data_IF_168685658371
#
_entry.id   IF_168685658371
#
_cell.length_a   1.000
_cell.length_b   1.000
_cell.length_c   1.000
_cell.angle_alpha   90.00
_cell.angle_beta   90.00
_cell.angle_gamma   90.00
#
_symmetry.space_group_name_H-M   'P 1'
#
loop_
_entity.id
_entity.type
_entity.pdbx_description
1 polymer ?
#
# COMPACT_ATOMS: atom_id res chain seq x y z
N UNK A 1 24.71 0.67 3.09
CA UNK A 1 23.63 -0.15 2.29
C UNK A 1 23.27 -1.89 2.23
N UNK A 2 22.56 -1.80 2.71
CA UNK A 2 22.03 -3.34 2.74
C UNK A 2 20.28 -3.71 2.29
N UNK A 3 20.45 -5.19 1.72
CA UNK A 3 18.96 -5.57 0.85
C UNK A 3 18.18 -5.54 2.22
N UNK A 4 17.32 -4.09 3.18
CA UNK A 4 16.65 -4.25 4.23
C UNK A 4 15.12 -4.86 4.07
N UNK A 5 14.82 -5.30 2.50
CA UNK A 5 13.81 -5.99 2.28
C UNK A 5 13.53 -7.34 2.38
N UNK A 6 15.12 -8.30 1.56
CA UNK A 6 15.11 -9.12 1.90
C UNK A 6 15.51 -9.78 0.36
N UNK A 7 15.22 -8.89 -1.25
CA UNK A 7 15.41 -9.38 -2.10
C UNK A 7 16.20 -10.28 -2.49
N UNK A 8 17.18 -10.10 -2.06
CA UNK A 8 18.68 -10.62 -2.42
C UNK A 8 18.35 -12.52 -1.83
N UNK A 9 17.49 -12.50 -0.99
CA UNK A 9 17.37 -14.11 -0.61
C UNK A 9 15.76 -14.69 -1.23
N UNK A 10 14.96 -13.43 -1.84
CA UNK A 10 13.81 -14.21 -2.88
C UNK A 10 14.48 -14.82 -3.98
N UNK A 11 15.25 -14.09 -5.26
CA UNK A 11 16.56 -14.13 -5.85
C UNK A 11 17.29 -15.32 -5.56
N UNK A 12 17.91 -15.93 -4.43
CA UNK A 12 18.89 -17.08 -4.30
C UNK A 12 17.66 -18.09 -4.38
N UNK A 13 16.31 -18.07 -3.83
CA UNK A 13 15.46 -18.97 -3.11
C UNK A 13 15.18 -19.63 -4.82
N UNK A 14 14.62 -18.23 -5.56
CA UNK A 14 14.29 -18.98 -6.68
C UNK A 14 14.98 -19.43 -7.59
N UNK A 15 16.57 -18.91 -7.70
CA UNK A 15 17.71 -19.56 -8.40
C UNK A 15 17.54 -21.32 -7.73
N UNK A 16 17.68 -21.60 -6.49
CA UNK A 16 17.68 -22.95 -6.02
C UNK A 16 16.28 -23.59 -6.72
N UNK A 17 15.06 -23.03 -6.28
CA UNK A 17 13.62 -24.02 -7.13
C UNK A 17 14.04 -24.13 -8.58
N UNK A 18 14.64 -23.14 -9.40
CA UNK A 18 15.05 -23.77 -10.94
C UNK A 18 16.19 -24.58 -11.13
N UNK A 19 17.01 -24.87 -10.07
CA UNK A 19 18.12 -26.10 -10.74
C UNK A 19 17.49 -26.69 -9.80
N UNK A 20 16.76 -26.97 -8.99
CA UNK A 20 15.80 -28.15 -8.79
C UNK A 20 14.65 -29.00 -9.71
N UNK A 21 14.00 -27.98 -10.41
CA UNK A 21 12.60 -28.34 -11.22
C UNK A 21 13.67 -28.81 -12.63
N UNK A 22 14.83 -28.07 -13.01
CA UNK A 22 15.55 -28.47 -13.95
C UNK A 22 16.25 -30.17 -13.66
N UNK A 23 16.57 -30.34 -12.76
CA UNK A 23 16.93 -31.99 -12.12
C UNK A 23 15.63 -33.04 -12.36
N UNK A 24 14.44 -32.11 -12.05
CA UNK A 24 13.45 -33.17 -12.14
C UNK A 24 12.16 -32.89 -13.43
N UNK A 25 13.04 -32.26 -14.47
CA UNK A 25 12.29 -32.13 -15.51
C UNK A 25 10.84 -32.72 -16.16
N UNK A 26 11.19 -34.40 -16.09
CA UNK A 26 10.95 -35.63 -16.52
C UNK A 26 10.07 -36.00 -15.70
N UNK A 27 9.68 -35.26 -14.21
CA UNK A 27 8.16 -35.80 -13.54
C UNK A 27 6.84 -34.99 -13.50
N UNK A 28 7.55 -33.81 -14.21
CA UNK A 28 6.33 -32.85 -14.20
C UNK A 28 5.95 -32.41 -15.73
N UNK A 29 4.85 -32.05 -16.23
CA UNK A 29 4.18 -31.29 -17.48
C UNK A 29 4.05 -29.98 -17.13
N UNK A 30 4.35 -29.25 -18.41
CA UNK A 30 3.97 -28.15 -18.52
C UNK A 30 5.11 -27.29 -18.82
N UNK A 31 5.06 -25.73 -18.56
CA UNK A 31 6.16 -24.79 -18.05
C UNK A 31 6.03 -24.26 -17.41
N UNK A 32 7.75 -23.77 -16.81
CA UNK A 32 7.58 -23.41 -15.57
C UNK A 32 8.51 -21.67 -16.00
N UNK A 33 7.94 -20.70 -16.03
CA UNK A 33 8.78 -19.77 -16.13
C UNK A 33 9.28 -18.65 -15.38
N UNK A 34 10.67 -18.48 -14.83
CA UNK A 34 11.21 -17.73 -14.22
C UNK A 34 11.43 -16.36 -14.41
N UNK A 35 10.48 -15.43 -13.54
CA UNK A 35 10.76 -14.28 -13.73
C UNK A 35 11.17 -13.10 -12.75
N UNK A 36 12.30 -12.55 -12.88
CA UNK A 36 13.11 -12.00 -11.80
C UNK A 36 12.90 -10.53 -11.93
N UNK A 37 11.82 -9.48 -11.43
CA UNK A 37 11.31 -7.93 -11.63
C UNK A 37 12.67 -6.71 -11.19
N UNK A 38 12.47 -6.64 -12.24
CA UNK A 38 13.76 -4.98 -11.69
C UNK A 38 12.64 -4.06 -11.00
N UNK A 39 13.46 -3.21 -10.11
CA UNK A 39 12.54 -2.61 -9.47
C UNK A 39 11.75 -2.28 -8.50
N UNK A 40 11.16 -3.30 -8.10
CA UNK A 40 9.87 -3.66 -7.41
C UNK A 40 9.56 -2.66 -6.71
N UNK A 41 10.46 -2.01 -5.90
CA UNK A 41 10.12 -0.80 -4.85
C UNK A 41 9.63 0.29 -5.71
N UNK A 42 9.30 0.55 -6.97
CA UNK A 42 8.92 1.05 -7.67
C UNK A 42 7.95 0.53 -8.82
N UNK A 43 7.26 -0.23 -8.17
CA UNK A 43 6.31 -1.02 -9.02
C UNK A 43 6.57 -1.32 -10.55
N UNK A 44 7.69 -1.87 -10.32
CA UNK A 44 8.38 -2.67 -12.21
C UNK A 44 7.58 -3.86 -12.26
N UNK A 45 6.85 -4.33 -12.05
CA UNK A 45 5.75 -5.47 -12.26
C UNK A 45 5.16 -4.69 -13.82
N UNK A 46 4.58 -3.53 -13.54
CA UNK A 46 3.76 -3.02 -15.27
C UNK A 46 3.91 -3.17 -16.06
N UNK A 47 5.55 -2.73 -16.23
CA UNK A 47 6.53 -2.80 -16.86
C UNK A 47 7.11 -3.69 -18.23
N UNK A 48 6.96 -4.68 -17.23
CA UNK A 48 7.15 -6.55 -17.52
C UNK A 48 6.08 -6.83 -18.20
N UNK A 49 4.69 -6.73 -17.69
CA UNK A 49 3.75 -6.82 -18.03
C UNK A 49 2.97 -6.57 -19.22
N UNK A 50 3.33 -5.41 -19.87
CA UNK A 50 3.06 -4.53 -20.70
C UNK A 50 4.33 -4.98 -21.82
N UNK A 51 5.64 -5.46 -21.39
CA UNK A 51 6.64 -6.38 -22.29
C UNK A 51 6.63 -7.78 -22.74
N UNK A 52 4.84 -8.19 -22.31
CA UNK A 52 4.60 -9.68 -22.02
C UNK A 52 5.14 -10.82 -21.57
N UNK A 53 5.80 -10.48 -20.20
CA UNK A 53 6.34 -11.06 -19.36
C UNK A 53 5.32 -12.58 -19.24
N UNK A 54 3.74 -12.13 -19.40
CA UNK A 54 2.94 -13.10 -19.44
C UNK A 54 2.36 -13.57 -20.26
N UNK A 55 3.14 -13.51 -21.54
CA UNK A 55 2.94 -14.44 -22.97
C UNK A 55 3.95 -14.75 -23.47
N UNK A 56 3.65 -15.94 -24.38
CA UNK A 56 4.73 -16.57 -24.84
C UNK A 56 5.76 -17.26 -24.10
N UNK A 57 5.45 -18.43 -23.25
CA UNK A 57 4.12 -18.83 -23.25
C UNK A 57 3.34 -18.13 -22.24
N UNK A 58 2.07 -18.65 -22.58
CA UNK A 58 0.61 -18.08 -21.73
C UNK A 58 0.73 -18.33 -20.85
N UNK A 59 1.20 -17.32 -19.41
CA UNK A 59 1.22 -17.97 -17.80
C UNK A 59 -0.71 -17.86 -17.09
N UNK A 60 -0.65 -19.38 -16.40
CA UNK A 60 -2.11 -19.63 -16.30
C UNK A 60 -2.03 -19.74 -15.18
N UNK A 61 -1.10 -19.58 -14.07
CA UNK A 61 -0.99 -18.98 -12.56
C UNK A 61 0.26 -18.73 -12.50
N UNK A 62 0.58 -17.49 -11.53
CA UNK A 62 1.42 -17.54 -10.99
C UNK A 62 1.82 -17.18 -9.49
N UNK A 63 3.24 -17.60 -8.66
CA UNK A 63 3.27 -17.91 -7.69
C UNK A 63 4.49 -16.93 -6.99
N UNK A 64 4.42 -16.08 -6.30
CA UNK A 64 5.76 -15.45 -5.49
C UNK A 64 5.61 -15.21 -3.83
N UNK A 65 7.11 -15.47 -3.28
CA UNK A 65 7.34 -15.53 -1.98
C UNK A 65 7.44 -13.81 -1.54
N UNK A 66 7.89 -13.65 -0.27
CA UNK A 66 8.47 -12.51 0.32
C UNK A 66 8.95 -12.86 1.77
N UNK A 67 10.21 -12.77 2.32
CA UNK A 67 10.26 -12.59 3.57
C UNK A 67 9.72 -11.62 4.64
N UNK A 68 9.30 -11.91 5.56
CA UNK A 68 8.82 -11.12 6.44
C UNK A 68 8.88 -11.05 7.97
N UNK A 69 9.66 -10.03 8.68
CA UNK A 69 10.32 -10.62 9.90
C UNK A 69 9.33 -10.75 10.86
N UNK A 70 7.46 -10.39 11.05
CA UNK A 70 6.88 -10.81 11.65
C UNK A 70 6.33 -12.29 12.11
N UNK A 71 6.66 -12.64 10.90
CA UNK A 71 6.50 -14.80 10.87
C UNK A 71 7.58 -15.05 11.37
N UNK A 72 7.09 -16.21 12.21
CA UNK A 72 8.56 -17.18 12.84
C UNK A 72 8.88 -17.63 12.04
N UNK A 73 10.67 -18.21 12.34
CA UNK A 73 11.11 -18.79 11.62
C UNK A 73 10.43 -20.20 11.30
N UNK A 74 10.54 -20.98 10.58
CA UNK A 74 9.74 -22.05 9.67
C UNK A 74 8.09 -22.13 10.34
N UNK A 75 7.79 -20.83 9.76
CA UNK A 75 6.38 -20.54 9.14
C UNK A 75 6.28 -20.10 7.85
N UNK A 76 5.22 -20.25 7.35
CA UNK A 76 4.42 -18.84 6.32
C UNK A 76 3.01 -18.53 6.01
N UNK A 77 3.22 -17.60 6.43
CA UNK A 77 2.01 -16.58 5.90
C UNK A 77 1.14 -16.85 5.00
N UNK A 78 -0.49 -17.24 4.79
CA UNK A 78 -0.48 -17.60 3.38
C UNK A 78 -2.28 -17.34 4.02
N UNK A 79 -3.38 -16.53 2.99
CA UNK A 79 -4.65 -16.26 2.99
C UNK A 79 -5.11 -16.10 1.63
N UNK A 80 -5.71 -16.43 1.59
CA UNK A 80 -6.75 -16.18 0.13
C UNK A 80 -7.59 -14.60 0.67
N UNK A 81 -8.01 -14.40 -0.77
CA UNK A 81 -8.36 -13.42 -0.92
C UNK A 81 -7.85 -11.80 -0.96
N UNK A 82 -7.72 -10.88 -0.28
CA UNK A 82 -6.78 -9.34 -0.35
C UNK A 82 -5.87 -9.67 0.61
N UNK A 83 -4.51 -9.70 0.46
CA UNK A 83 -3.29 -10.28 1.75
C UNK A 83 -2.68 -8.74 1.99
N UNK A 84 -2.06 -8.01 1.02
CA UNK A 84 -1.64 -6.82 1.26
C UNK A 84 -2.41 -5.64 0.63
N UNK A 85 -2.54 -4.71 1.45
CA UNK A 85 -3.20 -3.14 1.64
C UNK A 85 -2.80 -2.30 -0.15
N UNK A 86 -4.13 -1.72 -0.52
CA UNK A 86 -3.84 -0.65 -1.71
C UNK A 86 -3.23 0.45 -0.51
N UNK A 87 -2.41 1.28 -1.08
CA UNK A 87 -1.72 2.51 -0.81
C UNK A 87 -1.59 3.77 -2.08
N UNK A 88 -2.25 4.61 -1.53
CA UNK A 88 -2.54 5.70 -2.20
C UNK A 88 -1.56 6.61 -1.40
N UNK A 89 -0.57 7.12 -1.92
CA UNK A 89 0.50 8.50 -1.63
C UNK A 89 -0.55 9.98 -2.28
N UNK A 90 -0.76 10.88 -0.87
CA UNK A 90 -0.82 12.36 -1.06
C UNK A 90 -0.23 13.33 -1.11
N UNK A 91 0.05 14.37 -1.55
CA UNK A 91 0.35 15.78 -1.47
C UNK A 91 -0.39 16.48 -1.49
N UNK A 92 -0.73 17.16 0.10
CA UNK A 92 -2.05 18.21 -0.07
C UNK A 92 -1.43 19.61 0.95
N UNK A 93 -1.60 20.54 -0.06
CA UNK A 93 -1.41 21.84 0.36
C UNK A 93 -2.62 22.43 1.18
N UNK A 94 -2.76 23.37 2.17
CA UNK A 94 -3.65 24.23 3.02
C UNK A 94 -3.24 25.52 2.42
N UNK A 95 -3.93 26.17 1.53
CA UNK A 95 -3.74 27.57 1.54
C UNK A 95 -4.83 28.58 2.28
N UNK A 96 -3.88 29.43 2.65
CA UNK A 96 -4.74 30.48 4.17
C UNK A 96 -4.18 31.84 3.45
N UNK A 97 -4.01 32.82 4.07
CA UNK A 97 -3.54 34.45 3.71
C UNK A 97 -2.95 34.76 5.23
N UNK A 98 -1.19 35.04 4.29
CA UNK A 98 -0.60 35.59 5.68
C UNK A 98 -0.90 36.85 6.38
N UNK A 99 -0.81 37.25 7.25
CA UNK A 99 -0.63 38.11 8.19
C UNK A 99 0.10 37.82 9.36
N UNK A 100 0.29 39.23 10.98
CA UNK A 100 0.48 39.25 11.62
C UNK A 100 0.01 38.66 12.94
N UNK A 101 0.14 37.93 13.64
CA UNK A 101 -0.16 37.22 14.86
C UNK A 101 -1.22 38.30 15.69
N UNK A 102 -0.92 39.31 15.70
CA UNK A 102 -1.49 40.73 16.23
C UNK A 102 -3.08 41.18 15.69
N UNK A 103 -2.96 40.65 14.75
CA UNK A 103 -3.98 41.21 14.19
C UNK A 103 -4.83 39.94 13.14
N UNK A 104 -4.99 39.20 14.22
CA UNK A 104 -5.32 37.24 12.93
C UNK A 104 -6.54 37.31 11.64
N UNK A 105 -7.62 38.47 12.71
CA UNK A 105 -8.96 38.26 11.48
C UNK A 105 -8.48 39.13 9.88
N UNK A 106 -7.12 39.44 10.26
CA UNK A 106 -7.14 40.06 8.42
C UNK A 106 -6.18 38.78 7.96
N UNK A 107 -6.27 37.53 8.23
CA UNK A 107 -5.11 36.49 7.80
C UNK A 107 -6.19 35.42 8.12
N UNK A 108 -5.91 34.36 6.73
CA UNK A 108 -6.49 33.29 6.74
C UNK A 108 -5.41 32.00 7.78
N UNK A 109 -5.49 31.41 8.86
CA UNK A 109 -4.24 30.33 9.34
C UNK A 109 -4.37 29.28 8.70
N UNK A 110 -3.34 29.15 7.94
CA UNK A 110 -3.24 27.54 6.97
C UNK A 110 -2.48 26.49 8.30
N UNK A 111 -1.82 26.78 9.11
CA UNK A 111 -1.29 25.83 10.39
C UNK A 111 -2.85 25.46 10.94
N UNK A 112 -3.52 26.51 11.88
CA UNK A 112 -4.67 25.70 12.39
C UNK A 112 -5.66 24.86 11.02
N UNK A 113 -5.86 25.62 9.90
CA UNK A 113 -6.85 24.54 8.96
C UNK A 113 -5.36 23.03 8.98
N UNK A 114 -4.44 22.89 8.90
CA UNK A 114 -3.82 21.84 8.36
C UNK A 114 -4.35 20.82 9.30
N UNK A 115 -3.80 21.37 11.07
CA UNK A 115 -4.38 20.65 12.01
C UNK A 115 -6.00 20.17 11.86
N UNK A 116 -6.74 21.11 11.47
CA UNK A 116 -8.01 20.95 12.15
C UNK A 116 -8.75 19.83 10.70
N UNK A 117 -7.72 19.54 9.56
CA UNK A 117 -8.11 18.20 8.20
C UNK A 117 -7.75 17.23 8.88
N UNK A 118 -5.74 16.91 9.36
CA UNK A 118 -5.51 16.15 9.84
C UNK A 118 -6.76 15.16 11.03
N UNK A 119 -6.94 15.90 11.80
CA UNK A 119 -7.92 15.57 12.93
C UNK A 119 -9.27 15.00 12.28
N UNK A 120 -10.28 15.61 11.28
CA UNK A 120 -10.92 15.63 11.18
C UNK A 120 -11.02 14.40 9.54
N UNK A 121 -10.06 14.02 9.50
CA UNK A 121 -9.81 12.74 8.69
C UNK A 121 -10.02 11.39 9.34
N UNK A 122 -9.59 11.31 10.50
CA UNK A 122 -10.02 10.29 11.33
C UNK A 122 -11.45 9.61 11.20
N UNK A 123 -11.86 10.67 10.65
CA UNK A 123 -13.59 10.03 10.78
C UNK A 123 -13.41 9.22 9.47
N UNK A 124 -12.70 8.67 8.81
CA UNK A 124 -12.80 7.63 7.54
C UNK A 124 -12.76 6.34 8.17
N UNK A 125 -11.81 6.39 9.08
CA UNK A 125 -11.27 4.59 9.79
C UNK A 125 -12.59 4.46 10.52
N UNK A 126 -13.22 5.27 11.39
CA UNK A 126 -14.15 5.36 12.75
C UNK A 126 -15.32 5.42 12.44
N UNK A 127 -15.82 5.94 11.52
CA UNK A 127 -17.57 6.51 11.29
C UNK A 127 -17.96 6.56 9.85
N UNK A 128 -16.67 6.87 9.30
CA UNK A 128 -17.12 6.41 7.29
C UNK A 128 -17.70 4.96 6.65
N UNK A 129 -16.46 4.18 7.35
CA UNK A 129 -16.16 2.44 6.67
C UNK A 129 -16.70 1.94 7.62
N UNK A 130 -16.87 0.77 7.31
CA UNK A 130 -16.99 -0.39 8.09
C UNK A 130 -16.10 -0.98 9.05
N UNK A 131 -16.23 -0.59 10.15
CA UNK A 131 -15.27 -1.22 11.12
C UNK A 131 -14.02 -2.10 10.53
N UNK A 132 -15.01 -3.35 10.45
CA UNK A 132 -14.19 -4.61 9.82
C UNK A 132 -13.62 -5.01 8.14
N UNK A 133 -13.59 -3.33 8.09
CA UNK A 133 -12.97 -3.25 6.66
C UNK A 133 -11.41 -1.95 7.17
N UNK A 134 -10.35 -2.98 7.18
CA UNK A 134 -9.36 -2.00 7.27
C UNK A 134 -8.74 -0.54 6.29
N UNK A 135 -8.88 0.37 7.67
CA UNK A 135 -8.53 1.60 6.44
C UNK A 135 -7.65 2.64 7.19
N UNK A 136 -6.23 3.17 7.36
CA UNK A 136 -5.21 4.03 7.75
C UNK A 136 -5.25 5.16 6.68
N UNK A 137 -5.44 6.19 7.40
CA UNK A 137 -4.76 7.74 6.89
C UNK A 137 -4.01 7.98 7.32
N UNK A 138 -2.28 8.23 7.40
CA UNK A 138 -1.73 8.61 8.24
C UNK A 138 -0.54 9.85 7.51
N UNK A 139 -0.11 10.70 8.28
CA UNK A 139 0.41 11.44 7.69
C UNK A 139 2.36 11.80 8.17
N UNK A 140 3.03 11.64 7.12
CA UNK A 140 3.96 11.18 7.37
C UNK A 140 4.91 12.48 7.29
N UNK A 141 4.29 13.84 6.68
CA UNK A 141 4.81 15.21 6.25
C UNK A 141 4.22 16.40 6.73
N UNK A 142 4.68 16.91 7.26
CA UNK A 142 3.85 18.22 7.43
C UNK A 142 5.26 19.39 7.47
N UNK A 143 4.94 20.41 6.70
CA UNK A 143 5.67 21.64 6.77
C UNK A 143 5.18 23.00 6.17
N UNK A 144 5.50 23.46 7.18
CA UNK A 144 4.89 25.39 7.38
C UNK A 144 5.62 26.51 8.07
N UNK A 145 4.88 27.83 7.79
CA UNK A 145 5.39 28.41 8.41
C UNK A 145 7.27 28.94 8.49
N UNK A 146 7.04 30.92 9.09
CA UNK A 146 8.66 31.07 8.96
C UNK A 146 8.60 31.83 10.27
N UNK A 147 8.09 32.61 10.88
CA UNK A 147 8.91 33.21 12.05
C UNK A 147 7.21 32.82 12.80
N UNK A 148 7.54 33.15 14.62
CA UNK A 148 6.67 32.66 15.73
C UNK A 148 5.42 33.90 15.52
N UNK A 149 5.95 35.48 14.80
CA UNK A 149 4.84 36.24 14.79
C UNK A 149 3.68 36.51 13.65
N UNK A 150 4.57 35.80 12.64
CA UNK A 150 3.68 35.57 11.39
C UNK A 150 2.78 34.11 10.84
N UNK A 151 1.38 34.80 10.97
CA UNK A 151 0.54 33.47 10.00
C UNK A 151 0.73 33.05 8.91
N UNK A 152 1.36 31.87 8.66
CA UNK A 152 1.52 31.73 7.78
C UNK A 152 0.51 31.36 6.36
N UNK A 153 0.54 31.89 4.91
CA UNK A 153 -0.75 31.14 4.07
C UNK A 153 -0.48 29.66 3.53
N UNK A 154 0.46 29.27 3.75
CA UNK A 154 0.85 28.17 3.01
C UNK A 154 1.14 26.78 4.07
N UNK A 155 0.45 25.54 4.00
CA UNK A 155 1.07 24.42 4.82
C UNK A 155 1.09 23.45 3.87
N UNK A 156 2.24 22.53 4.11
CA UNK A 156 2.43 21.55 3.24
C UNK A 156 2.11 19.77 3.70
N UNK A 157 1.36 19.17 3.58
CA UNK A 157 1.14 17.79 4.20
C UNK A 157 1.75 16.63 3.06
N UNK A 158 2.29 15.58 3.28
CA UNK A 158 2.41 14.39 2.91
C UNK A 158 2.15 13.08 3.65
N UNK A 159 1.14 12.05 3.23
CA UNK A 159 1.04 10.83 3.65
C UNK A 159 0.33 9.76 2.73
N UNK A 160 -0.39 8.87 3.55
CA UNK A 160 -0.32 7.47 2.72
C UNK A 160 -1.94 7.18 2.98
N UNK A 161 -2.77 6.59 2.37
CA UNK A 161 -4.48 6.41 2.44
C UNK A 161 -4.19 4.57 2.27
N UNK A 162 -3.90 4.28 3.36
CA UNK A 162 -4.06 2.44 3.21
C UNK A 162 -5.40 1.77 3.66
N UNK A 163 -5.67 0.95 2.79
CA UNK A 163 -6.79 -0.20 2.80
C UNK A 163 -7.17 -1.66 2.11
N UNK A 164 -7.85 -2.44 2.68
CA UNK A 164 -7.81 -3.69 2.29
C UNK A 164 -9.00 -4.01 2.32
N UNK A 165 -9.72 -3.33 1.36
CA UNK A 165 -11.23 -3.99 1.06
C UNK A 165 -11.48 -5.00 -0.15
N UNK A 166 -12.39 -5.67 -0.71
CA UNK A 166 -12.66 -7.04 -1.10
C UNK A 166 -12.75 -6.23 -2.40
N UNK A 167 -13.21 -5.54 -2.80
CA UNK A 167 -13.63 -4.86 -4.11
C UNK A 167 -12.85 -3.88 -4.40
N UNK A 168 -11.84 -3.45 -4.36
CA UNK A 168 -10.90 -2.11 -4.95
C UNK A 168 -11.39 -1.54 -5.44
N UNK A 169 -11.80 -2.01 -7.20
CA UNK A 169 -11.86 -1.20 -8.27
C UNK A 169 -13.27 -0.52 -7.83
N UNK A 170 -14.31 -0.92 -7.04
CA UNK A 170 -15.68 -0.17 -6.43
C UNK A 170 -15.49 0.61 -5.54
N UNK A 171 -14.28 0.34 -4.41
CA UNK A 171 -14.31 1.30 -3.22
C UNK A 171 -12.79 1.92 -3.59
N UNK A 172 -11.76 2.31 -3.91
CA UNK A 172 -10.88 2.82 -3.81
C UNK A 172 -11.53 4.60 -4.44
N UNK A 173 -12.41 4.56 -5.31
CA UNK A 173 -13.27 5.54 -5.78
C UNK A 173 -14.07 6.51 -4.32
N UNK A 174 -14.05 5.52 -4.13
CA UNK A 174 -15.66 6.13 -2.84
C UNK A 174 -14.48 6.62 -1.20
N UNK A 175 -13.17 5.54 -1.36
CA UNK A 175 -12.46 6.11 -0.12
C UNK A 175 -11.94 7.37 -0.22
N UNK A 176 -11.59 7.80 -1.60
CA UNK A 176 -10.63 9.21 -2.40
C UNK A 176 -11.66 10.31 -2.68
N UNK A 177 -12.80 10.03 -2.73
CA UNK A 177 -14.01 11.00 -2.63
C UNK A 177 -14.65 11.45 -0.80
N UNK A 178 -14.68 10.42 -0.13
CA UNK A 178 -14.63 10.95 1.38
C UNK A 178 -13.50 11.64 1.56
N UNK A 179 -12.39 11.03 1.44
CA UNK A 179 -11.27 11.87 1.49
C UNK A 179 -11.00 13.28 1.61
N UNK A 180 -11.55 13.78 -0.02
CA UNK A 180 -11.29 15.21 -0.25
C UNK A 180 -12.67 15.55 -0.15
N UNK A 181 -13.85 15.15 0.14
CA UNK A 181 -14.80 15.74 1.10
C UNK A 181 -14.72 16.08 2.45
N UNK A 182 -13.99 15.99 3.48
CA UNK A 182 -13.57 16.07 4.80
C UNK A 182 -12.88 17.16 4.48
N UNK A 183 -11.64 16.53 3.61
CA UNK A 183 -10.89 18.63 3.58
C UNK A 183 -11.19 19.17 3.11
N UNK A 184 -12.38 19.53 1.95
CA UNK A 184 -13.01 20.54 1.38
C UNK A 184 -14.52 20.86 2.53
N UNK A 185 -14.84 20.22 3.13
CA UNK A 185 -15.38 20.69 4.21
C UNK A 185 -14.82 21.69 5.02
N UNK A 186 -13.39 20.90 5.85
CA UNK A 186 -12.57 21.39 6.74
C UNK A 186 -12.17 22.63 6.54
N UNK A 187 -11.81 23.15 5.16
CA UNK A 187 -11.12 24.42 4.51
C UNK A 187 -12.41 25.32 4.46
N UNK A 188 -13.45 24.88 3.44
CA UNK A 188 -14.48 25.95 3.52
C UNK A 188 -15.34 26.58 5.06
N UNK A 189 -15.10 25.31 5.93
CA UNK A 189 -15.58 25.85 7.29
C UNK A 189 -14.92 27.03 7.73
N UNK A 190 -13.06 27.34 7.75
CA UNK A 190 -12.54 28.38 8.22
C UNK A 190 -11.97 28.71 7.05
N UNK A 191 -12.58 28.99 6.01
CA UNK A 191 -12.14 29.93 4.64
C UNK A 191 -11.09 29.89 3.84
N UNK A 192 -10.76 28.30 4.12
CA UNK A 192 -9.45 28.35 3.25
C UNK A 192 -9.37 27.68 1.73
N UNK A 193 -8.25 27.28 1.27
CA UNK A 193 -8.40 26.61 0.22
C UNK A 193 -7.65 25.29 -0.12
N UNK A 194 -7.65 24.49 -1.04
CA UNK A 194 -6.45 23.55 -0.99
C UNK A 194 -6.06 22.50 -2.13
N UNK A 195 -4.79 22.04 -2.40
CA UNK A 195 -4.71 21.93 -3.29
C UNK A 195 -4.41 20.32 -3.06
N UNK A 196 -4.76 18.93 -3.86
CA UNK A 196 -4.23 17.83 -3.46
C UNK A 196 -4.02 17.30 -4.56
N UNK A 197 -2.86 16.20 -4.58
CA UNK A 197 -2.54 15.48 -5.58
C UNK A 197 -2.24 13.97 -5.02
N UNK A 198 -2.80 13.17 -6.27
CA UNK A 198 -2.55 11.49 -5.68
C UNK A 198 -1.52 10.84 -5.95
N UNK A 199 -0.22 10.52 -6.10
CA UNK A 199 0.44 9.51 -6.70
C UNK A 199 0.43 8.17 -6.46
N UNK A 200 -0.18 7.94 -7.77
CA UNK A 200 -0.49 6.63 -8.26
C UNK A 200 0.37 5.65 -7.21
N UNK A 201 0.07 4.27 -6.46
CA UNK A 201 0.95 3.19 -6.39
C UNK A 201 0.33 1.95 -6.50
N UNK A 202 0.66 0.80 -5.83
CA UNK A 202 0.16 -0.29 -5.76
C UNK A 202 -0.76 -0.66 -5.53
N UNK A 203 -1.48 -1.15 -6.41
CA UNK A 203 -3.15 -2.29 -6.06
C UNK A 203 -2.80 -3.28 -5.10
N UNK A 204 -3.94 -3.38 -4.14
CA UNK A 204 -3.74 -4.89 -3.43
C UNK A 204 -3.32 -5.99 -3.70
N UNK A 205 -2.76 -6.72 -3.03
CA UNK A 205 -2.21 -8.14 -3.99
C UNK A 205 -3.52 -9.03 -3.33
N UNK A 206 -3.97 -9.79 -4.16
CA UNK A 206 -5.06 -10.41 -4.25
C UNK A 206 -4.59 -11.96 -4.27
N UNK A 207 -4.58 -12.97 -3.91
CA UNK A 207 -4.78 -14.50 -3.88
C UNK A 207 -5.52 -15.02 -3.90
N UNK A 208 -5.42 -15.83 -5.43
CA UNK A 208 -6.30 -16.88 -5.43
C UNK A 208 -6.73 -17.92 -4.30
N UNK A 209 -8.28 -18.68 -4.36
CA UNK A 209 -8.73 -19.25 -3.17
C UNK A 209 -7.57 -20.80 -3.85
N UNK A 210 -7.58 -21.35 -5.22
CA UNK A 210 -7.55 -22.36 -5.61
C UNK A 210 -6.17 -22.44 -5.52
N UNK A 211 -5.25 -21.71 -5.92
CA UNK A 211 -3.69 -21.39 -5.82
C UNK A 211 -3.29 -21.97 -4.09
N UNK A 212 -4.11 -20.61 -3.34
CA UNK A 212 -3.68 -20.67 -2.12
C UNK A 212 -3.79 -22.70 -1.61
N UNK A 213 -5.07 -22.99 -2.07
CA UNK A 213 -5.15 -24.11 -1.29
C UNK A 213 -3.77 -25.12 -1.57
N UNK A 214 -3.21 -24.90 -3.07
CA UNK A 214 -2.54 -25.31 -3.31
C UNK A 214 -1.10 -25.45 -2.69
N UNK A 215 -0.73 -24.11 -2.61
CA UNK A 215 0.49 -23.80 -1.57
C UNK A 215 0.08 -24.64 -0.26
N UNK A 216 -0.79 -24.63 0.12
CA UNK A 216 -1.00 -24.79 2.28
C UNK A 216 -0.74 -26.01 1.80
N UNK A 217 -1.55 -27.12 0.63
CA UNK A 217 -1.40 -28.54 0.86
C UNK A 217 0.32 -28.81 0.85
N UNK A 218 0.98 -28.13 0.29
CA UNK A 218 2.73 -28.60 -0.38
C UNK A 218 3.12 -28.32 1.23
N UNK A 219 3.11 -26.82 1.84
CA UNK A 219 3.55 -26.17 2.90
C UNK A 219 2.98 -27.60 3.77
N UNK A 220 1.92 -28.01 4.02
CA UNK A 220 1.29 -28.98 5.51
C UNK A 220 2.64 -30.36 4.82
N UNK A 221 2.26 -30.47 4.05
CA UNK A 221 3.24 -31.67 3.74
C UNK A 221 4.94 -31.81 3.59
N UNK A 222 5.63 -30.43 3.40
CA UNK A 222 6.73 -30.26 4.02
C UNK A 222 7.00 -30.09 5.16
N UNK A 223 6.58 -29.22 6.32
CA UNK A 223 6.94 -29.41 7.51
C UNK A 223 6.00 -30.61 8.07
N UNK A 224 5.05 -31.25 7.53
CA UNK A 224 4.47 -32.24 8.31
C UNK A 224 3.64 -32.36 9.59
N UNK A 225 3.50 -30.71 9.59
CA UNK A 225 1.58 -30.10 10.11
C UNK A 225 1.12 -29.08 9.61
N UNK A 226 0.16 -28.89 10.24
CA UNK A 226 -0.72 -27.66 9.67
C UNK A 226 -0.29 -26.11 10.59
N UNK A 227 0.36 -26.59 11.60
CA UNK A 227 0.77 -25.58 12.89
C UNK A 227 1.88 -24.10 12.41
N UNK A 228 2.31 -24.98 10.99
CA UNK A 228 3.38 -23.80 10.43
C UNK A 228 2.67 -23.04 9.78
N UNK A 229 1.58 -22.75 9.29
CA UNK A 229 0.67 -21.91 8.12
C UNK A 229 0.26 -21.29 8.97
N UNK A 230 0.42 -19.81 9.09
CA UNK A 230 -0.12 -18.81 9.73
C UNK A 230 -1.34 -17.85 8.78
N UNK A 231 -2.22 -17.62 9.21
CA UNK A 231 -3.26 -17.00 8.12
C UNK A 231 -2.15 -14.87 8.49
N UNK A 232 -2.44 -14.72 7.02
CA UNK A 232 -1.24 -13.56 7.23
C UNK A 232 -2.19 -12.10 5.97
N UNK A 233 -2.63 -11.42 6.95
CA UNK A 233 -2.83 -10.08 6.26
C UNK A 233 -1.93 -8.62 6.64
N UNK A 234 -1.88 -7.89 5.89
CA UNK A 234 -1.01 -6.18 5.78
C UNK A 234 -2.08 -5.47 5.17
N UNK A 235 -1.61 -4.25 5.94
CA UNK A 235 -2.27 -2.58 5.18
C UNK A 235 -1.05 -2.10 4.68
#
# INVERSE_FOLDING_TARGET
VMHACGHDSHMAIQLIVAKILAAHKDEFSGTVKFVFQPNEEEAGALNMIEAGVLENPHVDAALALHLWSPIKTGHIGLSEGPILGTTEEFELEIIGKAGHTSTPHTAKDAILGACSVVQALQVLGTREFDPLLPIAVMFGHIEGGTARNIITDSVKLGGTIRFLFPDEEMNKPKVLAAFERVIAGTCMAQGLEYKIKYIPSNPSLFNDAKMVSIVRAAAEETFGTRDNVDDFRSL
#
